data_IF_394359578509
#
_entry.id   IF_394359578509
#
_cell.length_a   1.000
_cell.length_b   1.000
_cell.length_c   1.000
_cell.angle_alpha   90.00
_cell.angle_beta   90.00
_cell.angle_gamma   90.00
#
_symmetry.space_group_name_H-M   'P 1'
#
loop_
_entity.id
_entity.type
_entity.pdbx_description
1 polymer ?
#
# COMPACT_ATOMS: atom_id res chain seq x y z
N UNK A 1 9.82 -43.90 -12.47
CA UNK A 1 10.30 -41.73 -12.84
C UNK A 1 9.22 -41.44 -12.43
N UNK A 2 9.19 -40.88 -10.90
CA UNK A 2 8.48 -40.08 -10.01
C UNK A 2 8.61 -38.19 -10.76
N UNK A 3 7.46 -37.80 -11.01
CA UNK A 3 7.10 -36.68 -11.32
C UNK A 3 6.82 -36.02 -10.29
N UNK A 4 7.61 -35.03 -9.76
CA UNK A 4 6.98 -33.84 -8.88
C UNK A 4 6.06 -33.11 -9.16
N UNK A 5 4.86 -32.77 -9.14
CA UNK A 5 3.99 -31.67 -9.01
C UNK A 5 4.25 -30.66 -8.60
N UNK A 6 5.15 -29.52 -9.82
CA UNK A 6 5.50 -28.16 -8.88
C UNK A 6 4.23 -27.91 -8.65
N UNK A 7 3.88 -27.54 -7.43
CA UNK A 7 3.06 -26.24 -7.09
C UNK A 7 3.77 -24.98 -6.81
N UNK A 8 3.26 -24.33 -8.00
CA UNK A 8 3.15 -22.62 -7.89
C UNK A 8 2.59 -22.09 -7.66
N UNK A 9 2.77 -21.98 -5.68
CA UNK A 9 2.44 -21.04 -5.17
C UNK A 9 2.86 -19.90 -5.19
N UNK A 10 1.35 -18.89 -4.98
CA UNK A 10 1.78 -17.41 -5.22
C UNK A 10 1.19 -16.85 -6.32
N UNK A 11 0.42 -16.90 -6.69
CA UNK A 11 -0.07 -15.96 -7.48
C UNK A 11 -0.77 -14.98 -6.54
N UNK A 12 -0.56 -15.02 -5.73
CA UNK A 12 -1.32 -13.55 -4.86
C UNK A 12 -1.27 -12.62 -6.17
N UNK A 13 -2.02 -12.51 -7.12
CA UNK A 13 -2.74 -11.40 -7.16
C UNK A 13 -3.59 -10.89 -6.42
N UNK A 14 -3.10 -9.96 -5.50
CA UNK A 14 -3.60 -9.38 -4.44
C UNK A 14 -5.04 -8.83 -5.17
N UNK A 15 -5.98 -9.43 -5.37
CA UNK A 15 -7.12 -8.48 -5.61
C UNK A 15 -7.03 -7.43 -4.98
N UNK A 16 -7.47 -6.49 -5.49
CA UNK A 16 -7.99 -4.91 -4.53
C UNK A 16 -8.57 -5.11 -3.74
N UNK A 17 -8.44 -5.84 -2.29
CA UNK A 17 -8.88 -5.79 -1.40
C UNK A 17 -9.93 -4.56 -1.57
N UNK A 18 -11.14 -4.70 -1.55
CA UNK A 18 -12.11 -3.00 -1.70
C UNK A 18 -11.76 -2.14 -0.74
N UNK A 19 -10.41 -1.67 -0.44
CA UNK A 19 -10.14 -1.02 0.36
C UNK A 19 -11.25 -0.08 1.02
N UNK A 20 -11.63 0.06 2.37
CA UNK A 20 -12.66 1.44 2.33
C UNK A 20 -12.46 2.54 1.79
N UNK A 21 -13.31 3.03 1.10
CA UNK A 21 -12.96 4.48 0.36
C UNK A 21 -12.70 5.36 1.70
N UNK A 22 -12.67 5.36 2.86
CA UNK A 22 -12.45 5.62 3.85
C UNK A 22 -10.91 6.23 3.70
N UNK A 23 -10.59 4.87 4.10
CA UNK A 23 -9.11 4.29 4.46
C UNK A 23 -8.32 4.74 2.92
N UNK A 24 -8.56 4.60 1.56
CA UNK A 24 -8.62 5.20 0.36
C UNK A 24 -8.06 6.31 0.32
N UNK A 25 -8.83 7.30 0.84
CA UNK A 25 -8.96 8.23 0.97
C UNK A 25 -8.07 9.41 2.17
N UNK A 26 -7.67 8.85 3.39
CA UNK A 26 -6.86 9.16 4.50
C UNK A 26 -5.57 8.81 4.17
N UNK A 27 -5.36 7.62 3.23
CA UNK A 27 -3.81 7.36 2.79
C UNK A 27 -3.37 8.07 1.47
N UNK A 28 -4.72 8.78 0.59
CA UNK A 28 -4.14 9.87 -0.23
C UNK A 28 -3.80 10.62 0.34
N UNK A 29 -4.42 11.56 1.32
CA UNK A 29 -4.41 12.90 1.97
C UNK A 29 -2.63 12.58 2.32
N UNK A 30 -2.05 11.63 3.23
CA UNK A 30 -0.98 10.91 3.99
C UNK A 30 0.56 11.71 2.46
N UNK A 31 -0.26 10.91 1.15
CA UNK A 31 0.57 10.91 0.43
C UNK A 31 0.73 12.58 -0.19
N UNK A 32 -0.28 13.09 -0.35
CA UNK A 32 -0.55 14.30 -0.85
C UNK A 32 0.49 15.15 -0.43
N UNK A 33 0.33 15.41 1.29
CA UNK A 33 0.85 16.25 2.26
C UNK A 33 2.39 16.00 2.15
N UNK A 34 2.40 14.54 1.85
CA UNK A 34 4.26 14.20 1.63
C UNK A 34 4.87 14.74 0.79
N UNK A 35 4.17 15.01 -0.67
CA UNK A 35 4.53 15.74 -1.92
C UNK A 35 4.86 17.05 -1.90
N UNK A 36 3.87 17.47 -1.62
CA UNK A 36 3.45 18.71 -1.00
C UNK A 36 4.59 19.70 -0.69
N UNK A 37 4.98 18.79 0.95
CA UNK A 37 6.43 19.15 1.39
C UNK A 37 7.52 18.61 1.21
N UNK A 38 7.25 17.98 0.06
CA UNK A 38 8.71 17.50 -0.94
C UNK A 38 8.76 17.12 -1.82
N UNK A 39 8.68 18.25 -2.87
CA UNK A 39 8.71 18.98 -4.34
C UNK A 39 9.52 18.03 -5.31
N UNK A 40 11.07 17.94 -4.70
CA UNK A 40 12.31 17.01 -5.18
C UNK A 40 11.80 15.86 -5.40
N UNK A 41 11.57 15.10 -5.05
CA UNK A 41 10.96 13.64 -5.35
C UNK A 41 12.68 12.96 -4.66
N UNK A 42 13.19 13.21 -3.07
CA UNK A 42 14.15 12.48 -2.35
C UNK A 42 13.69 11.13 -2.58
N UNK A 43 12.38 10.88 -2.04
CA UNK A 43 12.66 9.07 -1.99
C UNK A 43 10.98 9.20 -2.62
N UNK A 44 10.79 8.15 -3.46
CA UNK A 44 9.48 7.36 -3.79
C UNK A 44 8.68 6.46 -2.44
N UNK A 45 8.24 7.09 -1.85
CA UNK A 45 7.18 5.80 -1.03
C UNK A 45 6.52 4.75 -1.55
N UNK A 46 6.96 3.51 -1.34
CA UNK A 46 6.29 2.27 -2.00
C UNK A 46 5.13 2.55 -1.84
N UNK A 47 4.31 3.03 -0.62
CA UNK A 47 2.96 3.07 -0.05
C UNK A 47 2.64 3.84 1.01
N UNK A 48 1.32 3.58 1.48
CA UNK A 48 0.94 3.86 2.74
C UNK A 48 0.32 2.86 3.78
N UNK A 49 0.82 2.96 4.96
CA UNK A 49 0.23 2.01 5.91
C UNK A 49 -0.84 2.64 6.46
N UNK A 50 -1.79 2.09 6.56
CA UNK A 50 -2.94 3.00 7.53
C UNK A 50 -3.33 1.73 8.66
N UNK A 51 -3.89 2.52 9.48
CA UNK A 51 -4.81 1.63 10.82
C UNK A 51 -5.95 2.19 10.12
N UNK A 52 -6.75 1.04 10.11
CA UNK A 52 -8.72 0.75 9.91
C UNK A 52 -9.25 1.74 10.67
N UNK A 53 -8.94 2.04 12.48
CA UNK A 53 -9.72 2.06 13.00
C UNK A 53 -9.34 3.84 13.18
N UNK A 54 -8.00 3.85 13.75
CA UNK A 54 -7.62 5.32 13.61
C UNK A 54 -7.60 6.36 12.36
N UNK A 55 -7.55 5.80 11.10
CA UNK A 55 -7.18 6.27 9.85
C UNK A 55 -5.78 7.00 10.01
N UNK A 56 -5.12 7.08 11.21
CA UNK A 56 -3.41 7.57 10.89
C UNK A 56 -2.79 6.43 10.05
N UNK A 57 -1.65 6.78 9.26
CA UNK A 57 -0.85 6.06 8.82
C UNK A 57 0.46 6.20 8.88
N UNK A 58 1.34 5.84 7.97
CA UNK A 58 2.94 5.87 8.01
C UNK A 58 2.84 6.05 6.27
N UNK A 59 3.67 6.80 5.86
CA UNK A 59 4.68 6.51 4.63
C UNK A 59 5.79 5.37 4.55
N UNK A 60 5.55 4.11 3.57
CA UNK A 60 6.54 3.21 3.68
C UNK A 60 7.03 3.51 2.65
N UNK A 61 8.30 3.58 3.00
CA UNK A 61 9.77 3.41 2.25
C UNK A 61 10.38 2.25 1.91
N UNK A 62 9.88 1.01 2.64
CA UNK A 62 10.75 -0.34 2.89
C UNK A 62 10.04 -1.41 1.95
N UNK A 63 10.25 -2.71 1.19
CA UNK A 63 10.09 -3.36 0.35
C UNK A 63 8.73 -4.25 1.35
N UNK A 64 8.95 -4.42 2.78
CA UNK A 64 8.86 -5.26 3.34
C UNK A 64 8.19 -4.66 4.62
N UNK A 65 7.27 -3.69 4.52
CA UNK A 65 6.86 -2.94 5.95
C UNK A 65 6.21 -4.02 6.70
N UNK A 66 6.69 -3.71 7.96
CA UNK A 66 6.14 -4.65 8.93
C UNK A 66 4.31 -3.66 9.54
N UNK A 67 3.65 -4.36 8.86
CA UNK A 67 2.44 -3.72 9.41
C UNK A 67 1.79 -4.07 10.69
N UNK A 68 1.42 -4.19 11.19
CA UNK A 68 0.26 -4.10 12.37
C UNK A 68 -0.60 -5.11 12.43
N UNK A 69 -1.47 -5.53 12.87
CA UNK A 69 -2.51 -6.32 12.48
C UNK A 69 -3.72 -5.77 12.33
N UNK A 70 -4.10 -4.11 12.70
CA UNK A 70 -4.93 -3.09 12.33
C UNK A 70 -4.61 -2.36 11.08
N UNK A 71 -3.36 -2.54 10.91
CA UNK A 71 -3.09 -1.98 9.38
C UNK A 71 -3.08 -2.29 8.38
N UNK A 72 -3.56 -1.88 7.13
CA UNK A 72 -3.59 -2.21 5.70
C UNK A 72 -2.65 -1.22 5.13
N UNK A 73 -2.05 -1.84 3.88
CA UNK A 73 -1.08 -1.14 3.04
C UNK A 73 -1.54 -1.06 1.97
N UNK A 74 -1.68 0.19 1.90
CA UNK A 74 -2.23 0.30 0.64
C UNK A 74 -0.80 1.28 -0.44
N UNK A 75 -0.90 0.76 -1.45
CA UNK A 75 0.47 1.07 -2.54
C UNK A 75 0.23 1.89 -3.32
N UNK A 76 0.70 2.53 -3.99
CA UNK A 76 1.19 3.54 -4.55
C UNK A 76 0.55 3.93 -5.73
N UNK A 77 0.50 2.83 -6.63
CA UNK A 77 -0.54 2.49 -7.89
C UNK A 77 -2.36 2.63 -7.58
N UNK A 78 -2.62 2.17 -6.42
CA UNK A 78 -3.85 2.33 -5.84
C UNK A 78 -4.07 4.32 -5.66
N UNK A 79 -3.42 4.82 -4.99
CA UNK A 79 -3.27 6.07 -4.73
C UNK A 79 -3.84 7.07 -5.60
N UNK A 80 -2.84 6.86 -6.97
CA UNK A 80 -2.79 7.74 -8.34
C UNK A 80 -3.80 6.81 -9.29
N UNK A 81 -4.46 5.72 -9.39
CA UNK A 81 -5.73 5.05 -9.88
C UNK A 81 -6.89 6.18 -9.80
N UNK A 82 -6.60 7.15 -8.68
CA UNK A 82 -7.90 8.31 -8.79
C UNK A 82 -8.14 9.90 -8.49
N UNK A 83 -6.51 9.56 -9.11
CA UNK A 83 -6.31 11.11 -9.38
C UNK A 83 -6.61 11.76 -11.05
N UNK A 84 -6.81 10.66 -11.83
CA UNK A 84 -6.59 10.96 -13.11
C UNK A 84 -8.47 11.03 -13.74
#
# INVERSE_FOLDING_TARGET
MYAAPQLQDDSAIASPQLLDPTLLKAARLLYRAYKDVHPDGIQRPLGVAIDRFTYRGQLIFTQKPALLLTECFVPFDQLEAGLY
#
